data_IF_274477662284
#
_entry.id   IF_274477662284
#
_cell.length_a   1.000
_cell.length_b   1.000
_cell.length_c   1.000
_cell.angle_alpha   90.00
_cell.angle_beta   90.00
_cell.angle_gamma   90.00
#
_symmetry.space_group_name_H-M   'P 1'
#
loop_
_entity.id
_entity.type
_entity.pdbx_description
1 polymer ?
#
# COMPACT_ATOMS: atom_id res chain seq x y z
N UNK A 1 -25.76 47.19 -10.48
CA UNK A 1 -26.23 45.69 -11.18
C UNK A 1 -25.23 45.04 -10.91
N UNK A 2 -24.97 43.86 -10.13
CA UNK A 2 -23.66 43.43 -10.00
C UNK A 2 -23.99 41.98 -10.93
N UNK A 3 -22.96 41.93 -11.53
CA UNK A 3 -23.02 40.95 -12.96
C UNK A 3 -22.44 39.95 -11.64
N UNK A 4 -23.43 38.39 -12.11
CA UNK A 4 -23.30 37.12 -11.86
C UNK A 4 -22.33 36.69 -12.67
N UNK A 5 -20.88 36.09 -11.78
CA UNK A 5 -19.75 35.47 -12.48
C UNK A 5 -20.43 34.16 -13.29
N UNK A 6 -20.30 34.46 -14.70
CA UNK A 6 -20.66 33.18 -15.42
C UNK A 6 -19.99 31.79 -15.60
N UNK A 7 -20.61 30.34 -15.18
CA UNK A 7 -20.51 29.25 -15.02
C UNK A 7 -19.50 29.25 -16.20
N UNK A 8 -18.22 29.20 -16.87
CA UNK A 8 -17.42 28.73 -17.54
C UNK A 8 -16.59 28.22 -16.74
N UNK A 9 -15.97 27.14 -17.36
CA UNK A 9 -14.95 26.00 -17.14
C UNK A 9 -14.82 25.14 -15.97
N UNK A 10 -15.85 24.19 -16.29
CA UNK A 10 -15.95 22.67 -15.34
C UNK A 10 -15.62 21.47 -16.20
N UNK A 11 -15.12 21.55 -17.31
CA UNK A 11 -14.97 20.75 -18.39
C UNK A 11 -13.97 20.19 -18.64
N UNK A 12 -12.27 20.97 -17.51
CA UNK A 12 -11.17 20.17 -17.91
C UNK A 12 -10.91 19.23 -16.92
N UNK A 13 -11.45 19.11 -16.07
CA UNK A 13 -11.51 18.39 -14.94
C UNK A 13 -11.15 16.85 -14.20
N UNK A 14 -12.32 16.74 -15.42
CA UNK A 14 -13.12 15.10 -15.38
C UNK A 14 -12.03 13.86 -15.52
N UNK A 15 -10.97 13.74 -16.22
CA UNK A 15 -10.08 13.31 -16.43
C UNK A 15 -8.10 13.60 -15.75
N UNK A 16 -8.01 14.50 -15.13
CA UNK A 16 -6.49 15.03 -14.61
C UNK A 16 -6.57 13.52 -13.50
N UNK A 17 -7.37 13.17 -12.84
CA UNK A 17 -8.20 12.34 -12.04
C UNK A 17 -6.87 10.58 -11.98
N UNK A 18 -7.35 10.51 -13.94
CA UNK A 18 -7.18 9.20 -14.31
C UNK A 18 -5.92 9.83 -14.73
N UNK A 19 -5.29 10.32 -14.97
CA UNK A 19 -3.41 10.05 -15.35
C UNK A 19 -2.91 9.92 -14.93
N UNK A 20 -3.53 10.38 -12.91
CA UNK A 20 -2.53 10.53 -12.08
C UNK A 20 -2.89 9.06 -11.29
N UNK A 21 -4.01 8.52 -11.32
CA UNK A 21 -3.95 7.19 -10.84
C UNK A 21 -3.34 6.39 -11.85
N UNK A 22 -3.42 6.08 -12.93
CA UNK A 22 -2.67 5.76 -14.07
C UNK A 22 -1.32 5.57 -14.13
N UNK A 23 -0.97 6.50 -13.31
CA UNK A 23 0.81 6.51 -13.16
C UNK A 23 0.53 5.80 -11.98
N UNK A 24 0.20 6.86 -10.38
CA UNK A 24 0.42 5.43 -9.52
C UNK A 24 -0.33 4.00 -9.68
N UNK A 25 -0.75 3.80 -10.42
CA UNK A 25 -1.26 2.01 -10.24
C UNK A 25 0.15 1.26 -11.14
N UNK A 26 0.83 2.33 -12.12
CA UNK A 26 1.76 1.74 -12.73
C UNK A 26 3.09 1.38 -11.87
N UNK A 27 3.48 2.49 -11.16
CA UNK A 27 4.07 2.43 -10.10
C UNK A 27 3.75 1.52 -8.81
N UNK A 28 3.05 0.93 -8.45
CA UNK A 28 2.45 0.41 -7.70
C UNK A 28 2.49 -1.55 -8.48
N UNK A 29 2.15 -1.65 -9.41
CA UNK A 29 2.41 -2.97 -10.13
C UNK A 29 4.24 -3.36 -10.14
N UNK A 30 4.89 -2.21 -9.92
CA UNK A 30 6.31 -2.45 -9.92
C UNK A 30 6.91 -2.01 -8.86
N UNK A 31 5.86 -2.77 -7.45
CA UNK A 31 6.71 -2.38 -6.25
C UNK A 31 7.32 -4.26 -5.93
N UNK A 32 8.25 -4.10 -5.01
CA UNK A 32 8.58 -5.23 -4.36
C UNK A 32 7.60 -6.07 -4.22
N UNK A 33 6.89 -5.85 -3.36
CA UNK A 33 5.80 -6.85 -2.66
C UNK A 33 4.89 -7.03 -3.76
N UNK A 34 4.42 -6.81 -4.48
CA UNK A 34 3.40 -7.18 -5.52
C UNK A 34 3.01 -7.85 -6.21
N UNK A 35 4.05 -8.79 -6.63
CA UNK A 35 4.22 -9.59 -7.24
C UNK A 35 3.18 -10.90 -6.80
N UNK A 36 2.09 -11.19 -5.73
CA UNK A 36 0.85 -12.19 -5.58
C UNK A 36 -0.02 -11.44 -5.86
N UNK A 37 -0.29 -9.93 -6.35
CA UNK A 37 -1.24 -9.66 -6.87
C UNK A 37 -1.16 -9.09 -7.77
N UNK A 38 -0.63 -9.02 -8.94
CA UNK A 38 -0.21 -8.72 -10.43
C UNK A 38 -1.51 -9.45 -11.24
N UNK A 39 -1.61 -10.83 -10.51
CA UNK A 39 -3.18 -12.00 -11.60
C UNK A 39 -3.79 -12.72 -10.90
N UNK A 40 -4.85 -12.93 -11.28
CA UNK A 40 -6.32 -13.52 -10.75
C UNK A 40 -5.16 -14.78 -10.05
N UNK A 41 -5.96 -14.75 -8.22
CA UNK A 41 -5.78 -16.04 -7.98
C UNK A 41 -6.11 -17.41 -8.74
N UNK A 42 -5.76 -18.35 -8.85
CA UNK A 42 -5.78 -19.70 -9.29
C UNK A 42 -5.81 -20.62 -7.97
N UNK A 43 -7.02 -21.16 -7.41
CA UNK A 43 -6.74 -21.90 -6.44
C UNK A 43 -6.35 -23.39 -6.65
N UNK A 44 -6.72 -23.65 -8.38
CA UNK A 44 -5.97 -25.19 -8.56
C UNK A 44 -4.77 -25.17 -8.71
N UNK A 45 -3.83 -24.46 -9.57
CA UNK A 45 -2.49 -24.21 -9.68
C UNK A 45 -1.62 -23.93 -7.87
N UNK A 46 -2.54 -23.15 -7.34
CA UNK A 46 -2.29 -23.32 -5.43
C UNK A 46 -2.65 -24.08 -4.89
N UNK A 47 -3.10 -24.72 -4.89
CA UNK A 47 -3.52 -25.39 -4.11
C UNK A 47 -4.51 -25.41 -2.86
N UNK A 48 -5.48 -24.30 -3.37
CA UNK A 48 -6.15 -23.74 -1.85
C UNK A 48 -7.72 -23.83 -2.79
N UNK A 49 -8.16 -25.09 -2.42
CA UNK A 49 -9.67 -24.96 -3.29
C UNK A 49 -10.74 -24.49 -2.87
N UNK A 50 -10.78 -23.89 -1.63
CA UNK A 50 -11.58 -23.38 -0.66
C UNK A 50 -11.38 -21.74 -0.58
N UNK A 51 -10.69 -21.00 -1.59
CA UNK A 51 -10.34 -19.69 -1.77
C UNK A 51 -11.60 -19.03 -2.49
N UNK A 52 -12.51 -19.45 -3.22
CA UNK A 52 -13.77 -18.75 -3.76
C UNK A 52 -15.10 -19.55 -2.58
N UNK A 53 -14.46 -20.05 -2.05
CA UNK A 53 -15.70 -19.78 -0.36
C UNK A 53 -15.91 -19.07 0.36
N UNK A 54 -13.94 -18.47 0.11
CA UNK A 54 -14.25 -16.89 1.55
C UNK A 54 -13.65 -16.00 1.02
N UNK A 55 -13.51 -16.02 -0.45
CA UNK A 55 -13.21 -14.95 -1.36
C UNK A 55 -14.49 -14.65 -2.58
N UNK A 56 -15.44 -14.17 -1.83
CA UNK A 56 -17.20 -13.33 -2.85
C UNK A 56 -16.58 -13.16 -3.96
N UNK A 57 -15.63 -11.65 -3.80
CA UNK A 57 -14.99 -10.98 -5.20
C UNK A 57 -13.68 -10.82 -5.48
N UNK A 58 -13.39 -11.77 -6.27
CA UNK A 58 -11.36 -11.79 -6.66
C UNK A 58 -11.37 -10.08 -6.94
N UNK A 59 -9.99 -10.32 -6.94
CA UNK A 59 -9.80 -8.84 -7.46
C UNK A 59 -7.90 -8.74 -7.43
N UNK A 60 -7.59 -8.32 -8.71
CA UNK A 60 -5.93 -8.57 -9.12
C UNK A 60 -5.60 -7.00 -9.78
N UNK A 61 -4.57 -6.27 -9.74
CA UNK A 61 -3.75 -5.41 -10.02
C UNK A 61 -3.76 -5.69 -11.90
N UNK A 62 -3.91 -6.74 -12.34
CA UNK A 62 -4.34 -6.70 -13.58
C UNK A 62 -5.37 -6.54 -14.33
N UNK A 63 -6.19 -7.30 -13.85
CA UNK A 63 -7.89 -6.94 -13.89
C UNK A 63 -7.77 -4.97 -13.95
N UNK A 64 -7.79 -4.63 -12.77
CA UNK A 64 -7.74 -3.12 -12.40
C UNK A 64 -6.75 -2.73 -13.75
N UNK A 65 -5.23 -2.93 -14.33
CA UNK A 65 -5.00 -2.03 -15.13
C UNK A 65 -5.64 -2.31 -16.00
N UNK A 66 -6.02 -3.60 -17.01
CA UNK A 66 -7.20 -3.73 -17.64
C UNK A 66 -8.41 -2.75 -17.97
N UNK A 67 -9.33 -2.67 -16.99
CA UNK A 67 -9.89 -1.73 -16.58
C UNK A 67 -9.66 0.11 -16.75
N UNK A 68 -8.65 0.11 -16.24
CA UNK A 68 -8.09 1.31 -16.72
C UNK A 68 -7.26 1.51 -17.71
N UNK A 69 -7.19 0.84 -18.74
CA UNK A 69 -6.55 0.55 -20.16
C UNK A 69 -8.12 1.18 -20.81
N UNK A 70 -9.43 0.18 -20.93
CA UNK A 70 -10.46 0.71 -21.55
C UNK A 70 -10.97 2.36 -21.24
N UNK A 71 -10.68 2.55 -20.33
CA UNK A 71 -11.34 4.17 -19.87
C UNK A 71 -10.50 4.98 -20.95
N UNK A 72 -9.04 4.67 -21.67
CA UNK A 72 -8.42 5.70 -22.85
C UNK A 72 -9.17 5.22 -24.27
N UNK A 73 -9.91 4.95 -24.33
CA UNK A 73 -10.46 5.04 -25.73
C UNK A 73 -11.09 6.57 -26.71
N UNK A 74 -9.58 7.05 -26.44
CA UNK A 74 -9.88 8.07 -27.41
C UNK A 74 -8.29 8.14 -28.02
N UNK A 75 -8.09 7.99 -28.86
CA UNK A 75 -7.12 7.56 -29.28
C UNK A 75 -5.83 7.17 -28.84
N UNK A 76 -4.71 6.03 -29.13
CA UNK A 76 -4.04 5.35 -29.26
C UNK A 76 -3.63 3.92 -29.93
N UNK A 77 -3.75 3.11 -31.25
CA UNK A 77 -3.53 2.02 -31.27
C UNK A 77 -2.19 1.74 -31.07
N UNK A 78 -1.87 0.60 -29.80
CA UNK A 78 -0.63 0.29 -29.44
C UNK A 78 -1.29 -1.58 -29.53
N UNK A 79 -1.21 -2.40 -30.23
CA UNK A 79 -1.38 -3.74 -30.78
C UNK A 79 -0.24 -4.63 -29.68
N UNK A 80 -1.56 -4.72 -28.64
CA UNK A 80 -1.47 -6.10 -27.85
C UNK A 80 -2.42 -5.99 -27.06
N UNK A 81 -3.77 -6.87 -28.12
CA UNK A 81 -4.71 -6.99 -27.44
C UNK A 81 -4.28 -8.49 -26.32
N UNK A 82 -4.88 -8.70 -25.48
CA UNK A 82 -4.77 -10.03 -24.83
C UNK A 82 -6.14 -10.84 -25.02
N UNK A 83 -5.45 -11.60 -25.44
CA UNK A 83 -6.13 -13.13 -26.18
C UNK A 83 -7.76 -13.59 -25.36
N UNK A 84 -7.43 -12.75 -24.23
CA UNK A 84 -9.05 -13.10 -23.12
C UNK A 84 -8.96 -11.48 -22.79
N UNK A 85 -9.83 -11.18 -24.30
CA UNK A 85 -10.52 -9.78 -23.66
C UNK A 85 -11.70 -10.01 -22.36
N UNK A 86 -11.59 -8.86 -21.79
CA UNK A 86 -11.94 -8.67 -20.56
C UNK A 86 -13.73 -9.06 -20.63
N UNK A 87 -14.57 -9.93 -19.49
CA UNK A 87 -15.64 -10.31 -19.54
C UNK A 87 -16.60 -8.81 -19.44
N UNK A 88 -17.56 -9.39 -20.65
CA UNK A 88 -18.78 -8.32 -20.53
C UNK A 88 -19.55 -7.86 -19.55
N UNK A 89 -19.12 -7.72 -18.23
CA UNK A 89 -19.17 -6.93 -17.49
C UNK A 89 -18.18 -5.82 -16.67
N UNK A 90 -16.87 -5.79 -17.31
CA UNK A 90 -15.92 -4.63 -17.39
C UNK A 90 -16.23 -3.50 -17.81
N UNK A 91 -16.64 -2.62 -16.79
CA UNK A 91 -16.75 -1.09 -17.28
C UNK A 91 -15.69 -0.15 -16.88
N UNK A 92 -15.56 0.67 -17.80
CA UNK A 92 -14.50 2.05 -16.77
C UNK A 92 -14.83 2.53 -16.08
N UNK A 93 -14.02 3.03 -15.17
CA UNK A 93 -13.94 3.41 -14.08
C UNK A 93 -14.57 4.93 -14.15
N UNK A 94 -15.65 5.32 -13.79
CA UNK A 94 -16.21 6.60 -13.94
C UNK A 94 -15.96 8.20 -12.70
N UNK A 95 -14.99 7.25 -11.81
CA UNK A 95 -14.67 8.06 -10.25
C UNK A 95 -13.30 7.33 -10.16
N UNK A 96 -12.75 8.47 -9.24
CA UNK A 96 -11.35 7.47 -8.10
C UNK A 96 -12.12 6.51 -7.26
N UNK A 97 -13.16 6.89 -6.86
CA UNK A 97 -13.54 6.02 -5.59
C UNK A 97 -13.48 4.56 -6.48
N UNK A 98 -14.29 4.48 -7.52
CA UNK A 98 -14.73 2.95 -7.69
C UNK A 98 -13.55 2.42 -7.90
N UNK A 99 -11.87 3.57 -8.54
CA UNK A 99 -10.47 2.31 -8.96
C UNK A 99 -10.00 1.99 -7.08
N UNK A 100 -10.44 3.31 -6.34
CA UNK A 100 -9.86 2.81 -4.78
C UNK A 100 -10.53 1.57 -4.13
N UNK A 101 -11.99 1.74 -4.62
CA UNK A 101 -12.25 0.14 -3.40
C UNK A 101 -12.02 -1.33 -4.49
N UNK A 102 -11.85 -1.40 -5.38
CA UNK A 102 -11.23 -2.26 -6.26
C UNK A 102 -9.84 -2.32 -5.72
N UNK A 103 -8.94 -1.26 -5.62
CA UNK A 103 -7.76 -1.45 -5.36
C UNK A 103 -7.48 -1.75 -3.61
N UNK A 104 -8.47 -1.75 -3.13
CA UNK A 104 -8.68 -2.05 -1.45
C UNK A 104 -8.76 -2.81 -1.46
N UNK A 105 -9.45 -3.73 -2.30
CA UNK A 105 -10.39 -4.93 -2.25
C UNK A 105 -9.50 -6.05 -2.61
N UNK A 106 -8.39 -5.61 -3.91
CA UNK A 106 -6.74 -6.88 -3.80
C UNK A 106 -6.63 -7.19 -2.66
N UNK A 107 -6.35 -6.03 -2.00
CA UNK A 107 -5.48 -6.45 -0.72
C UNK A 107 -6.40 -6.96 0.89
N UNK A 108 -7.70 -6.25 1.01
CA UNK A 108 -8.49 -6.88 1.95
C UNK A 108 -8.76 -8.49 1.85
N UNK A 109 -9.05 -8.68 0.51
CA UNK A 109 -9.22 -10.50 -0.09
C UNK A 109 -7.84 -11.04 0.46
N UNK A 110 -6.83 -10.80 0.34
CA UNK A 110 -5.30 -11.33 0.36
C UNK A 110 -5.25 -11.38 2.09
N UNK A 111 -5.51 -10.21 2.88
CA UNK A 111 -5.25 -10.09 4.44
C UNK A 111 -6.49 -11.17 4.63
N UNK A 112 -8.09 -11.33 4.24
CA UNK A 112 -8.53 -12.40 4.71
C UNK A 112 -8.66 -13.79 4.49
N UNK A 113 -8.14 -14.23 3.58
CA UNK A 113 -7.71 -15.35 3.27
C UNK A 113 -6.53 -15.90 3.74
N UNK A 114 -5.53 -15.09 3.97
CA UNK A 114 -3.94 -15.61 4.64
C UNK A 114 -4.37 -15.33 5.61
N UNK A 115 -4.42 -14.25 6.78
CA UNK A 115 -4.63 -14.15 7.96
C UNK A 115 -3.31 -13.40 8.23
N UNK A 116 -2.69 -13.79 9.32
CA UNK A 116 -1.73 -12.94 9.94
C UNK A 116 -1.01 -14.67 10.34
N UNK A 117 0.06 -14.92 10.08
CA UNK A 117 0.66 -16.30 10.41
C UNK A 117 1.58 -15.52 10.99
N UNK A 118 2.34 -14.05 11.17
CA UNK A 118 3.28 -13.84 11.72
C UNK A 118 4.56 -13.55 10.62
N UNK A 119 4.65 -14.34 10.02
CA UNK A 119 5.87 -14.18 8.73
C UNK A 119 6.21 -13.11 8.25
N UNK A 120 7.22 -12.56 8.32
CA UNK A 120 7.48 -11.19 7.60
C UNK A 120 7.14 -11.14 6.11
N UNK A 121 7.24 -11.95 5.41
CA UNK A 121 6.99 -12.35 4.02
C UNK A 121 5.62 -12.76 3.37
N UNK A 122 5.00 -12.94 4.31
CA UNK A 122 3.58 -13.58 4.13
C UNK A 122 2.79 -12.93 3.51
N UNK A 123 1.89 -13.53 2.36
CA UNK A 123 0.95 -12.93 1.65
C UNK A 123 -0.31 -11.90 2.26
N UNK A 124 -0.38 -12.42 3.60
CA UNK A 124 -1.25 -11.53 4.50
C UNK A 124 -0.29 -10.12 4.86
N UNK A 125 0.90 -10.40 5.19
CA UNK A 125 1.60 -9.35 5.58
C UNK A 125 1.86 -8.09 4.30
N UNK A 126 2.33 -9.06 2.99
CA UNK A 126 3.04 -8.07 2.25
C UNK A 126 1.61 -7.12 2.05
N UNK A 127 0.16 -7.78 2.20
CA UNK A 127 -1.12 -7.01 1.40
C UNK A 127 -1.47 -5.63 2.43
N UNK A 128 -1.23 -6.22 4.18
CA UNK A 128 -0.98 -5.31 5.20
C UNK A 128 -0.43 -4.15 4.51
N UNK A 129 1.09 -4.51 4.00
CA UNK A 129 1.88 -3.13 3.95
C UNK A 129 1.52 -2.40 2.29
N UNK A 130 1.34 -3.45 1.25
CA UNK A 130 1.00 -2.63 0.07
C UNK A 130 -0.61 -1.49 0.46
N UNK A 131 -1.94 -2.17 0.93
CA UNK A 131 -2.37 -1.63 1.35
C UNK A 131 -2.50 -0.27 2.08
N UNK A 132 -1.32 -0.22 3.29
CA UNK A 132 -1.08 0.97 3.66
C UNK A 132 -0.13 1.82 3.21
N UNK A 133 0.78 1.44 2.05
CA UNK A 133 1.67 2.54 0.85
C UNK A 133 0.23 3.20 -0.06
N UNK A 134 -0.65 2.43 -0.18
CA UNK A 134 -1.69 2.81 -1.01
C UNK A 134 -1.86 3.74 -0.17
N UNK A 135 -3.13 3.43 1.04
CA UNK A 135 -3.60 4.87 2.03
C UNK A 135 -3.11 5.94 1.48
N UNK A 136 -1.76 5.76 2.23
CA UNK A 136 -1.30 7.09 2.21
C UNK A 136 -0.85 7.74 0.96
N UNK A 137 -0.39 7.08 -0.27
CA UNK A 137 -0.59 7.57 -1.65
C UNK A 137 -1.79 8.11 -2.25
N UNK A 138 -2.81 7.72 -1.53
CA UNK A 138 -3.96 8.24 -2.03
C UNK A 138 -4.05 9.46 -1.49
N UNK A 139 -4.16 9.39 0.14
CA UNK A 139 -4.29 10.53 0.72
C UNK A 139 -3.44 12.08 0.65
N UNK A 140 -1.89 11.55 0.00
CA UNK A 140 -1.16 12.34 -0.18
C UNK A 140 -1.36 13.02 -1.61
N UNK A 141 -2.08 12.45 -2.46
CA UNK A 141 -2.49 13.06 -3.60
C UNK A 141 -3.76 13.63 -4.24
N UNK A 142 -4.94 12.52 -3.49
CA UNK A 142 -5.72 13.25 -4.03
C UNK A 142 -7.02 13.41 -2.26
N UNK A 143 -7.64 14.54 -2.72
CA UNK A 143 -7.77 15.37 -1.43
C UNK A 143 -8.68 14.58 -0.52
N UNK A 144 -9.33 15.18 0.72
CA UNK A 144 -9.77 14.62 1.58
C UNK A 144 -11.40 13.89 1.50
N UNK A 145 -11.56 14.39 0.01
CA UNK A 145 -13.08 13.67 -0.25
C UNK A 145 -12.81 12.23 -0.48
N UNK A 146 -11.61 11.85 -0.66
CA UNK A 146 -10.97 10.01 -1.42
C UNK A 146 -11.16 9.04 0.13
N UNK A 147 -10.85 9.35 1.18
CA UNK A 147 -10.46 8.30 1.78
C UNK A 147 -11.87 8.71 3.04
N UNK A 148 -12.29 7.16 3.21
CA UNK A 148 -13.41 7.50 4.27
C UNK A 148 -13.13 7.97 5.60
N UNK A 149 -13.82 8.28 6.59
CA UNK A 149 -13.31 8.50 8.21
C UNK A 149 -12.93 7.58 9.03
N UNK A 150 -13.01 5.98 8.49
CA UNK A 150 -12.71 4.79 9.08
C UNK A 150 -11.21 4.69 8.56
N UNK A 151 -10.75 4.81 7.58
CA UNK A 151 -9.32 4.79 6.60
C UNK A 151 -8.97 5.92 7.03
N UNK A 152 -8.85 6.92 7.16
CA UNK A 152 -8.80 8.20 8.24
C UNK A 152 -7.74 7.90 9.47
N UNK A 153 -8.39 7.35 10.31
CA UNK A 153 -8.51 6.63 11.18
C UNK A 153 -7.79 5.65 11.33
N UNK A 154 -7.52 4.85 10.91
CA UNK A 154 -6.64 3.17 10.25
C UNK A 154 -5.43 4.09 10.04
N UNK A 155 -5.37 4.97 8.65
CA UNK A 155 -3.53 5.86 8.60
C UNK A 155 -3.42 6.85 9.72
N UNK A 156 -3.98 7.05 10.68
CA UNK A 156 -3.81 8.10 11.53
C UNK A 156 -2.92 7.25 12.38
N UNK A 157 -3.87 5.70 13.17
CA UNK A 157 -3.35 5.15 14.38
C UNK A 157 -2.23 4.53 13.71
N UNK A 158 -1.78 4.04 12.52
CA UNK A 158 -0.27 3.48 11.92
C UNK A 158 0.16 4.62 12.02
N UNK A 159 0.42 6.07 11.55
CA UNK A 159 1.47 6.74 11.78
C UNK A 159 1.74 6.74 13.25
N UNK A 160 1.00 7.19 14.22
CA UNK A 160 1.31 6.87 15.33
C UNK A 160 2.63 5.71 15.78
N UNK A 161 1.71 4.75 15.12
CA UNK A 161 2.67 3.43 15.93
C UNK A 161 3.80 3.59 15.43
N UNK A 162 4.33 3.73 13.92
CA UNK A 162 5.53 4.31 13.07
C UNK A 162 6.34 5.46 14.17
N UNK A 163 5.49 6.76 14.68
CA UNK A 163 6.23 7.44 14.94
C UNK A 163 6.73 6.73 16.48
N UNK A 164 6.30 5.95 16.98
CA UNK A 164 6.47 5.42 18.74
C UNK A 164 7.23 4.70 18.36
N UNK A 165 7.85 3.51 17.26
CA UNK A 165 8.52 2.95 17.28
C UNK A 165 10.06 3.84 16.58
N UNK A 166 9.69 4.39 15.81
CA UNK A 166 10.93 5.52 15.63
C UNK A 166 11.60 5.95 17.31
N UNK A 167 10.73 6.26 18.02
CA UNK A 167 11.08 7.25 19.15
C UNK A 167 11.38 6.09 19.99
N UNK A 168 10.84 4.69 20.17
CA UNK A 168 11.73 3.95 21.08
C UNK A 168 12.82 3.38 20.07
N UNK A 169 13.18 3.20 18.85
CA UNK A 169 14.66 3.07 18.39
C UNK A 169 15.77 3.86 18.62
N UNK A 170 14.91 5.45 18.76
CA UNK A 170 15.84 6.56 19.52
C UNK A 170 16.51 6.19 20.85
N UNK A 171 15.30 5.84 22.00
CA UNK A 171 15.33 5.74 23.37
C UNK A 171 16.08 4.78 23.26
N UNK A 172 15.97 3.65 22.72
CA UNK A 172 16.89 2.71 23.00
C UNK A 172 18.62 2.96 22.73
N UNK A 173 18.42 3.74 21.31
CA UNK A 173 19.91 4.41 21.20
C UNK A 173 20.40 5.17 22.28
N UNK A 174 19.84 5.93 22.91
CA UNK A 174 19.69 6.62 23.42
C UNK A 174 20.22 6.24 25.28
N UNK A 175 19.40 5.10 25.61
CA UNK A 175 19.81 3.78 27.00
C UNK A 175 21.36 3.65 26.35
N UNK A 176 21.66 3.08 25.29
CA UNK A 176 23.19 2.45 25.12
C UNK A 176 24.22 3.44 25.20
N UNK A 177 23.99 4.79 25.34
CA UNK A 177 25.09 6.13 24.22
C UNK A 177 24.90 6.98 25.57
N UNK A 178 24.33 6.59 26.73
CA UNK A 178 23.46 7.35 27.92
C UNK A 178 24.93 7.90 28.58
N UNK A 179 25.25 8.70 29.36
CA UNK A 179 26.30 8.85 30.45
C UNK A 179 26.96 8.19 31.41
N UNK A 180 25.61 7.29 31.92
CA UNK A 180 25.46 6.14 32.88
C UNK A 180 26.16 4.87 31.91
N UNK A 181 25.76 5.10 30.64
CA UNK A 181 25.99 3.61 29.86
C UNK A 181 27.25 4.05 29.98
N UNK A 182 27.60 4.93 29.01
CA UNK A 182 29.41 4.95 29.25
C UNK A 182 30.31 4.72 30.59
N UNK A 183 29.92 5.37 31.40
CA UNK A 183 30.49 5.55 32.56
C UNK A 183 30.66 4.19 33.60
N UNK A 184 29.62 2.97 33.13
CA UNK A 184 29.42 1.84 33.25
C UNK A 184 30.36 1.03 32.74
N UNK A 185 30.75 1.25 31.27
CA UNK A 185 31.46 0.63 30.20
C UNK A 185 33.21 1.04 30.50
N UNK A 186 33.29 2.36 31.22
CA UNK A 186 34.34 2.81 31.95
C UNK A 186 34.65 1.77 33.19
N UNK A 187 33.87 1.89 33.74
CA UNK A 187 34.16 0.86 34.86
C UNK A 187 34.40 -0.52 34.58
N UNK A 188 33.91 -1.36 33.62
CA UNK A 188 34.25 -2.27 33.31
C UNK A 188 35.75 -2.31 32.95
N UNK A 189 35.62 -1.67 31.96
CA UNK A 189 37.37 -1.65 31.46
C UNK A 189 38.21 -1.47 32.27
N UNK A 190 38.16 -0.39 33.07
CA UNK A 190 39.33 0.09 34.25
C UNK A 190 38.76 -1.86 35.20
N UNK A 191 38.00 -2.14 35.13
CA UNK A 191 38.18 -3.37 36.04
C UNK A 191 39.22 -4.59 35.57
N UNK A 192 39.01 -4.85 34.47
CA UNK A 192 39.11 -5.81 33.24
C UNK A 192 40.95 -5.27 33.03
N UNK A 193 41.31 -4.09 33.00
CA UNK A 193 42.78 -3.44 33.23
C UNK A 193 43.15 -3.91 34.27
N UNK A 194 43.07 -3.87 35.63
CA UNK A 194 43.36 -4.47 36.78
C UNK A 194 43.42 -5.63 37.13
N UNK A 195 42.67 -6.05 36.37
CA UNK A 195 42.84 -7.93 36.49
C UNK A 195 43.56 -8.25 35.48
N UNK A 196 43.93 -7.84 34.01
CA UNK A 196 44.86 -8.34 34.14
C UNK A 196 46.80 -7.81 33.63
N UNK A 197 46.74 -6.90 34.20
CA UNK A 197 47.60 -6.71 35.12
C UNK A 197 48.06 -7.36 36.47
N UNK A 198 47.14 -8.09 37.24
CA UNK A 198 47.01 -8.71 38.36
C UNK A 198 46.95 -9.73 38.06
N UNK A 199 47.29 -10.39 36.80
CA UNK A 199 47.77 -12.16 36.03
C UNK A 199 49.25 -12.54 36.60
N UNK A 200 49.63 -13.09 37.30
CA UNK A 200 51.94 -13.49 37.04
C UNK A 200 51.95 -14.30 35.70
#
# INVERSE_FOLDING_TARGET
MEVEPTVADAHDDAEAWLVDVKKMHKELMKHELAWPFLEPVDPVKLNIPTYFQIIERPMDLGTIQGRLQLTASGDDHDEMVNVFGPPAAMTTYGCIDEYKNDLLLVFDNAIKFNGDDGRIESVGNMAKRMRQHVLARLASQFTDASLTWEEKVELNLLQKKIADAKAQGVRERWKKESFVARWNRQKIEFRNEVAMQASP
#
